data_IF_273501395369
#
_entry.id   IF_273501395369
#
_cell.length_a   1.000
_cell.length_b   1.000
_cell.length_c   1.000
_cell.angle_alpha   90.00
_cell.angle_beta   90.00
_cell.angle_gamma   90.00
#
_symmetry.space_group_name_H-M   'P 1'
#
loop_
_entity.id
_entity.type
_entity.pdbx_description
1 polymer ?
#
# COMPACT_ATOMS: atom_id res chain seq x y z
N UNK A 1 -11.21 20.66 -9.36
CA UNK A 1 -11.26 19.48 -9.72
C UNK A 1 -10.25 18.66 -9.75
N UNK A 2 -9.49 19.32 -10.85
CA UNK A 2 -8.53 18.01 -11.49
C UNK A 2 -7.43 18.10 -10.57
N UNK A 3 -7.37 19.09 -9.21
CA UNK A 3 -6.44 18.76 -8.46
C UNK A 3 -6.66 17.64 -7.57
N UNK A 4 -8.12 17.53 -7.44
CA UNK A 4 -8.54 16.59 -6.66
C UNK A 4 -8.24 15.27 -7.13
N UNK A 5 -7.71 14.84 -8.32
CA UNK A 5 -7.63 13.34 -8.83
C UNK A 5 -5.98 13.17 -8.39
N UNK A 6 -5.18 14.52 -8.55
CA UNK A 6 -4.12 14.05 -8.11
C UNK A 6 -4.00 13.56 -6.52
N UNK A 7 -4.89 13.88 -5.76
CA UNK A 7 -4.83 13.10 -3.95
C UNK A 7 -5.45 12.03 -4.49
N UNK A 8 -6.12 11.67 -4.88
CA UNK A 8 -7.28 10.39 -4.89
C UNK A 8 -6.49 9.71 -5.19
N UNK A 9 -6.38 8.74 -4.04
CA UNK A 9 -5.59 7.52 -3.60
C UNK A 9 -6.24 6.38 -4.44
N UNK A 10 -5.64 5.76 -5.23
CA UNK A 10 -6.37 4.60 -6.12
C UNK A 10 -7.13 3.78 -4.72
N UNK A 11 -8.25 3.67 -5.02
CA UNK A 11 -9.39 2.92 -4.05
C UNK A 11 -8.78 1.99 -3.42
N UNK A 12 -8.62 1.12 -4.85
CA UNK A 12 -8.28 -0.39 -4.71
C UNK A 12 -7.44 -0.29 -3.56
N UNK A 13 -6.07 0.07 -4.38
CA UNK A 13 -5.06 0.05 -3.28
C UNK A 13 -5.32 0.73 -1.60
N UNK A 14 -6.05 1.81 -1.22
CA UNK A 14 -6.70 1.76 -0.14
C UNK A 14 -7.10 0.51 0.77
N UNK A 15 -7.91 -0.15 -0.10
CA UNK A 15 -9.22 -0.83 0.15
C UNK A 15 -7.71 -1.91 0.34
N UNK A 16 -7.57 -2.12 -0.19
CA UNK A 16 -6.21 -3.43 -0.05
C UNK A 16 -4.93 -3.18 0.94
N UNK A 17 -4.72 -2.19 1.06
CA UNK A 17 -3.93 -1.89 2.41
C UNK A 17 -5.18 -1.94 3.89
N UNK A 18 -5.96 -1.66 3.63
CA UNK A 18 -6.93 -1.69 5.25
C UNK A 18 -6.75 -3.18 5.22
N UNK A 19 -7.41 -4.14 4.32
CA UNK A 19 -7.61 -5.70 4.82
C UNK A 19 -6.06 -5.85 5.10
N UNK A 20 -4.84 -5.83 4.53
CA UNK A 20 -3.60 -5.87 5.18
C UNK A 20 -3.51 -5.99 6.67
N UNK A 21 -3.61 -4.73 7.05
CA UNK A 21 -3.59 -4.28 7.68
C UNK A 21 -4.40 -4.59 9.30
N UNK A 22 -5.70 -4.59 8.56
CA UNK A 22 -6.71 -5.53 9.52
C UNK A 22 -6.32 -6.78 9.49
N UNK A 23 -5.82 -7.85 8.88
CA UNK A 23 -5.37 -8.96 8.68
C UNK A 23 -4.11 -9.47 9.32
N UNK A 24 -3.17 -8.94 8.55
CA UNK A 24 -1.56 -8.62 8.93
C UNK A 24 -0.93 -8.13 10.27
N UNK A 25 -1.72 -7.07 10.65
CA UNK A 25 -1.21 -5.98 11.33
C UNK A 25 0.25 -5.33 10.58
N UNK A 26 1.23 -5.32 12.16
CA UNK A 26 2.39 -4.82 11.69
C UNK A 26 3.14 -5.78 10.65
N UNK A 27 2.44 -6.77 10.13
CA UNK A 27 3.21 -7.46 8.62
C UNK A 27 2.92 -7.24 7.60
N UNK A 28 1.94 -5.92 7.59
CA UNK A 28 0.82 -5.74 6.87
C UNK A 28 1.77 -5.57 5.51
N UNK A 29 3.00 -4.61 5.48
CA UNK A 29 3.51 -3.88 4.48
C UNK A 29 4.84 -4.93 3.83
N UNK A 30 5.24 -6.50 5.14
CA UNK A 30 5.90 -7.60 4.41
C UNK A 30 5.10 -8.16 3.91
N UNK A 31 3.56 -8.21 4.24
CA UNK A 31 2.77 -9.36 3.12
C UNK A 31 2.93 -8.29 1.94
N UNK A 32 2.34 -7.28 2.04
CA UNK A 32 2.48 -6.28 0.25
C UNK A 32 3.64 -7.01 -0.38
N UNK A 33 5.31 -6.32 0.05
CA UNK A 33 5.87 -6.62 -0.92
C UNK A 33 6.27 -8.09 -1.25
N UNK A 34 5.40 -9.13 -0.23
CA UNK A 34 5.97 -10.50 -0.63
C UNK A 34 5.16 -10.94 -2.29
N UNK A 35 3.64 -10.07 -1.75
CA UNK A 35 2.51 -10.51 -3.09
C UNK A 35 3.34 -9.58 -4.04
N UNK A 36 3.82 -8.75 -3.92
CA UNK A 36 4.69 -7.71 -4.88
C UNK A 36 5.45 -8.53 -5.91
N UNK A 37 6.42 -9.46 -5.09
CA UNK A 37 7.35 -9.85 -5.93
C UNK A 37 7.03 -11.02 -6.52
N UNK A 38 6.01 -11.76 -5.88
CA UNK A 38 5.22 -13.29 -6.12
C UNK A 38 4.50 -12.61 -7.63
N UNK A 39 4.01 -11.12 -7.48
CA UNK A 39 3.29 -11.18 -9.12
C UNK A 39 4.52 -10.67 -9.76
N UNK A 40 5.75 -9.80 -9.88
CA UNK A 40 6.64 -9.71 -10.85
C UNK A 40 7.27 -11.31 -11.12
N UNK A 41 7.24 -12.28 -10.22
CA UNK A 41 7.88 -13.60 -10.55
C UNK A 41 6.93 -14.12 -11.32
N UNK A 42 5.87 -13.83 -11.39
CA UNK A 42 4.82 -14.82 -12.49
C UNK A 42 4.59 -13.79 -13.86
N UNK A 43 5.48 -12.41 -13.57
CA UNK A 43 5.47 -11.73 -14.55
C UNK A 43 4.07 -11.08 -15.19
N UNK A 44 3.52 -10.86 -13.91
CA UNK A 44 1.93 -10.06 -13.72
C UNK A 44 2.00 -8.59 -13.30
N UNK A 45 2.63 -7.79 -14.23
CA UNK A 45 2.85 -6.31 -14.06
C UNK A 45 1.90 -5.71 -13.35
N UNK A 46 0.67 -5.42 -14.30
CA UNK A 46 -0.36 -5.29 -13.36
C UNK A 46 -0.59 -5.41 -11.67
N UNK A 47 -0.75 -6.74 -11.39
CA UNK A 47 -0.75 -7.06 -9.73
C UNK A 47 0.33 -6.38 -9.37
N UNK A 48 2.18 -6.33 -9.69
CA UNK A 48 2.81 -5.93 -9.22
C UNK A 48 2.80 -4.93 -8.50
N UNK A 49 2.20 -3.92 -9.91
CA UNK A 49 2.06 -2.67 -10.10
C UNK A 49 1.24 -1.77 -8.68
N UNK A 50 -0.06 -2.85 -8.34
CA UNK A 50 -1.00 -2.81 -7.46
C UNK A 50 -0.47 -2.85 -6.24
N UNK A 51 0.03 -3.85 -5.96
CA UNK A 51 0.82 -4.11 -4.64
C UNK A 51 1.91 -3.64 -4.36
N UNK A 52 2.91 -2.65 -5.58
CA UNK A 52 3.56 -1.81 -4.68
C UNK A 52 2.45 -0.29 -4.36
N UNK A 53 1.73 -0.05 -4.91
CA UNK A 53 0.49 0.71 -4.48
C UNK A 53 0.24 0.41 -2.78
N UNK A 54 -0.30 -0.63 -2.74
CA UNK A 54 -0.79 -1.08 -1.47
C UNK A 54 0.17 -1.02 -0.64
N UNK A 55 2.00 -1.32 -0.54
CA UNK A 55 3.09 -1.16 0.16
C UNK A 55 3.14 0.47 0.41
N UNK A 56 2.79 1.46 -0.24
CA UNK A 56 3.01 2.52 -0.28
C UNK A 56 1.65 3.15 0.76
N UNK A 57 0.75 2.86 0.29
CA UNK A 57 -0.47 3.03 1.65
C UNK A 57 -0.69 2.90 2.71
N UNK A 58 -0.03 1.45 2.61
CA UNK A 58 0.23 1.02 4.01
C UNK A 58 1.43 1.81 4.92
N UNK A 59 2.53 2.36 4.25
CA UNK A 59 3.45 3.32 4.99
C UNK A 59 2.74 4.62 5.20
N UNK A 60 2.25 5.23 4.69
CA UNK A 60 1.43 6.06 4.81
C UNK A 60 0.39 5.86 5.97
N UNK A 61 -0.42 5.02 5.90
CA UNK A 61 -1.38 5.16 7.06
C UNK A 61 -0.46 4.54 8.32
N UNK A 62 0.52 3.80 8.39
CA UNK A 62 1.01 2.84 9.25
C UNK A 62 2.15 3.97 9.91
N UNK A 63 2.79 5.36 9.21
CA UNK A 63 3.55 5.65 9.69
C UNK A 63 3.15 7.27 10.45
N UNK A 64 2.05 7.97 10.31
CA UNK A 64 1.64 9.11 10.33
C UNK A 64 2.80 9.90 11.59
N UNK A 65 2.53 9.24 12.64
CA UNK A 65 3.63 9.43 13.46
C UNK A 65 4.79 9.46 13.24
N UNK A 66 5.28 8.89 12.63
CA UNK A 66 6.87 9.06 12.57
C UNK A 66 6.97 10.38 11.86
N UNK A 67 5.84 10.83 11.66
CA UNK A 67 5.95 12.21 11.08
C UNK A 67 5.65 13.15 11.80
N UNK A 68 4.92 12.37 13.13
CA UNK A 68 4.81 13.60 14.14
C UNK A 68 6.24 13.53 14.66
N UNK A 69 6.53 12.23 14.81
CA UNK A 69 7.52 11.79 15.68
C UNK A 69 8.13 13.30 15.51
N UNK A 70 8.29 13.49 15.19
CA UNK A 70 9.44 14.06 15.50
C UNK A 70 9.88 14.34 16.67
N UNK A 71 8.89 14.39 16.75
CA UNK A 71 8.75 15.05 18.02
C UNK A 71 9.65 14.26 18.96
#
# INVERSE_FOLDING_TARGET
>A
MLESMHFVIDREAYDGAEQLIASCGEAALAEAAARAERSRDLGNHIHYTRWCRVGRVILLLGDPESAGTLH
#
